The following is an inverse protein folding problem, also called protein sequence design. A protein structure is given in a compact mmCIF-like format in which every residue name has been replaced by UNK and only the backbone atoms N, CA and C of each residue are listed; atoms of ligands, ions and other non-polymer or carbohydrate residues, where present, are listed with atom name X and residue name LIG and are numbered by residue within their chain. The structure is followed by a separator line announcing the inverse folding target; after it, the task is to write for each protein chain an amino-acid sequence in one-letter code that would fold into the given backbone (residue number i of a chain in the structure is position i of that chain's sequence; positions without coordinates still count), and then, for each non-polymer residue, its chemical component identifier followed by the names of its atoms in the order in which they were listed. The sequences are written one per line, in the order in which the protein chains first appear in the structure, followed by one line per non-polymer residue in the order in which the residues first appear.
data_IF_943669063371
#
_entry.id   IF_943669063371
#
_cell.length_a   1.000
_cell.length_b   1.000
_cell.length_c   1.000
_cell.angle_alpha   90.00
_cell.angle_beta   90.00
_cell.angle_gamma   90.00
#
_symmetry.space_group_name_H-M   'P 1'
#
loop_
_entity.id
_entity.type
_entity.pdbx_description
1 polymer ?
#
# COMPACT_ATOMS: atom_id res chain seq x y z
N UNK A 1 46.11 -31.79 -10.35
CA UNK A 1 44.92 -30.70 -10.45
C UNK A 1 43.92 -31.69 -9.80
N UNK A 2 43.26 -30.55 -8.67
CA UNK A 2 41.83 -31.28 -8.91
C UNK A 2 41.46 -29.59 -8.44
N UNK A 3 41.34 -28.58 -9.16
CA UNK A 3 40.54 -27.18 -9.39
C UNK A 3 39.26 -27.12 -8.36
N UNK A 4 38.35 -28.13 -8.05
CA UNK A 4 37.81 -29.05 -7.43
C UNK A 4 37.36 -28.80 -5.97
N UNK A 5 39.34 -28.80 -5.34
CA UNK A 5 39.57 -28.51 -3.68
C UNK A 5 39.68 -27.32 -3.57
N UNK A 6 40.26 -26.48 -4.71
CA UNK A 6 40.37 -24.90 -4.32
C UNK A 6 38.87 -24.40 -3.94
N UNK A 7 37.87 -24.65 -5.09
CA UNK A 7 36.62 -23.97 -5.19
C UNK A 7 35.84 -24.41 -4.28
N UNK A 8 35.86 -25.50 -3.27
CA UNK A 8 35.18 -25.99 -2.25
C UNK A 8 35.82 -25.21 -1.04
N UNK A 9 36.99 -24.74 -1.22
CA UNK A 9 37.50 -23.94 0.07
C UNK A 9 37.36 -22.52 0.05
N UNK A 10 37.09 -22.02 -1.04
CA UNK A 10 36.90 -20.50 -1.27
C UNK A 10 35.11 -20.65 -0.78
N UNK A 11 34.32 -21.24 -1.27
CA UNK A 11 32.64 -21.38 -0.90
C UNK A 11 32.82 -21.59 0.99
N UNK A 12 33.21 -21.96 1.63
CA UNK A 12 33.41 -22.62 2.80
C UNK A 12 34.20 -21.15 3.47
N UNK A 13 34.65 -20.28 3.01
CA UNK A 13 35.62 -19.33 3.75
C UNK A 13 34.67 -18.05 3.59
N UNK A 14 33.85 -18.18 2.69
CA UNK A 14 32.55 -17.17 1.86
C UNK A 14 31.43 -17.17 2.50
N UNK A 15 31.46 -18.20 3.16
CA UNK A 15 30.43 -18.77 4.10
C UNK A 15 30.07 -17.68 5.46
N UNK A 16 30.82 -18.05 5.90
CA UNK A 16 31.34 -17.45 7.55
C UNK A 16 31.59 -16.05 7.45
N UNK A 17 31.96 -15.49 6.53
CA UNK A 17 32.13 -13.79 6.41
C UNK A 17 30.75 -13.69 6.13
N UNK A 18 29.80 -13.95 5.46
CA UNK A 18 28.45 -12.89 5.05
C UNK A 18 27.98 -14.04 6.65
N UNK A 19 27.77 -14.48 6.88
CA UNK A 19 27.24 -14.98 8.70
C UNK A 19 27.42 -13.96 9.47
N UNK A 20 28.57 -13.09 9.67
CA UNK A 20 29.14 -12.26 10.24
C UNK A 20 28.45 -10.35 10.39
N UNK A 21 27.73 -10.46 9.18
CA UNK A 21 27.39 -9.57 8.60
C UNK A 21 25.78 -9.04 9.27
N UNK A 22 24.96 -10.82 9.41
CA UNK A 22 23.92 -10.17 10.04
C UNK A 22 24.03 -10.57 11.39
N UNK A 23 22.71 -10.29 12.54
CA UNK A 23 22.65 -10.94 13.49
C UNK A 23 22.02 -12.01 13.39
N UNK A 24 22.60 -13.31 14.29
CA UNK A 24 21.60 -14.42 13.88
C UNK A 24 20.13 -14.67 13.99
N UNK A 25 19.26 -15.30 13.34
CA UNK A 25 17.78 -14.95 13.94
C UNK A 25 17.28 -15.13 15.26
N UNK A 26 16.34 -14.61 15.56
CA UNK A 26 16.11 -15.07 16.59
C UNK A 26 15.66 -16.41 17.22
N UNK A 27 16.34 -16.77 18.58
CA UNK A 27 16.27 -18.35 18.85
C UNK A 27 14.90 -18.89 18.58
N UNK A 28 14.03 -18.16 18.98
CA UNK A 28 12.42 -18.84 18.68
C UNK A 28 12.27 -19.70 17.49
N UNK A 29 13.05 -19.90 16.46
CA UNK A 29 12.62 -20.32 15.33
C UNK A 29 12.83 -21.73 15.30
N UNK A 30 13.33 -22.53 16.58
CA UNK A 30 13.71 -23.51 17.09
C UNK A 30 12.54 -24.14 17.28
N UNK A 31 11.32 -23.58 17.77
CA UNK A 31 10.01 -23.72 18.28
C UNK A 31 9.52 -24.11 16.88
N UNK A 32 9.47 -23.61 15.88
CA UNK A 32 8.40 -23.52 14.84
C UNK A 32 9.26 -25.02 13.70
N UNK A 33 9.93 -26.54 14.57
CA UNK A 33 10.03 -27.50 13.74
C UNK A 33 9.20 -28.85 13.67
N UNK A 34 9.54 -29.80 12.94
CA UNK A 34 8.75 -31.09 13.25
C UNK A 34 9.83 -32.13 14.26
N UNK A 35 9.59 -32.73 15.38
CA UNK A 35 10.15 -33.31 15.67
C UNK A 35 10.93 -34.27 15.33
N UNK A 36 11.75 -35.07 15.50
CA UNK A 36 12.59 -36.23 14.64
C UNK A 36 11.39 -37.34 15.20
N UNK A 37 10.82 -37.89 15.73
CA UNK A 37 10.02 -38.62 16.53
C UNK A 37 8.98 -38.90 16.58
N UNK A 38 8.23 -37.45 15.56
CA UNK A 38 6.49 -37.37 14.92
C UNK A 38 5.83 -37.38 16.55
N UNK A 39 6.41 -36.72 17.44
CA UNK A 39 5.41 -36.49 18.60
C UNK A 39 5.05 -34.75 18.21
N UNK A 40 3.77 -34.83 18.71
CA UNK A 40 3.33 -33.42 18.59
C UNK A 40 4.60 -32.05 19.42
N UNK A 41 4.81 -31.67 18.90
CA UNK A 41 5.76 -30.47 19.55
C UNK A 41 5.01 -29.30 19.75
N UNK A 42 4.81 -29.10 21.23
CA UNK A 42 4.21 -28.27 21.73
C UNK A 42 4.02 -27.04 21.20
N UNK A 43 2.97 -26.48 20.92
CA UNK A 43 2.24 -25.32 19.91
C UNK A 43 3.38 -23.87 20.11
N UNK A 44 3.98 -23.48 19.11
CA UNK A 44 5.00 -22.44 20.03
C UNK A 44 3.94 -21.61 20.24
N UNK A 45 4.64 -20.56 21.64
CA UNK A 45 4.04 -19.64 22.45
C UNK A 45 2.96 -18.78 21.31
N UNK A 46 2.08 -18.22 21.66
CA UNK A 46 1.58 -16.78 21.16
C UNK A 46 2.69 -15.83 21.05
N UNK A 47 2.76 -14.66 20.49
CA UNK A 47 3.55 -13.71 20.09
C UNK A 47 3.24 -12.99 21.66
N UNK A 48 4.78 -12.05 22.00
CA UNK A 48 4.49 -10.82 23.54
C UNK A 48 3.09 -10.40 22.36
N UNK A 49 2.66 -9.44 23.63
CA UNK A 49 1.73 -8.04 23.09
C UNK A 49 2.19 -7.35 22.64
N UNK A 50 1.64 -6.69 21.73
CA UNK A 50 2.24 -5.64 21.25
C UNK A 50 2.82 -4.48 22.21
N UNK A 51 3.89 -4.00 22.03
CA UNK A 51 4.48 -2.61 23.21
C UNK A 51 3.79 -1.41 23.09
N UNK A 52 3.03 -1.18 23.90
CA UNK A 52 1.77 -0.11 24.00
C UNK A 52 3.22 1.07 25.18
N UNK A 53 3.13 2.12 24.50
CA UNK A 53 3.84 3.65 24.65
C UNK A 53 4.85 3.63 23.98
N UNK A 54 5.82 3.92 24.48
CA UNK A 54 7.34 4.86 23.88
C UNK A 54 7.95 2.97 23.58
N UNK A 55 8.82 3.42 22.01
CA UNK A 55 9.59 2.37 22.27
C UNK A 55 10.89 2.86 20.90
N UNK A 56 11.99 2.32 21.57
CA UNK A 56 12.85 3.25 20.21
C UNK A 56 13.37 1.40 19.05
N UNK A 57 13.13 2.32 17.71
CA UNK A 57 13.13 1.92 16.42
C UNK A 57 14.12 2.57 15.66
N UNK A 58 15.16 2.04 15.06
CA UNK A 58 16.64 2.72 14.77
C UNK A 58 16.82 4.18 15.07
N UNK A 59 16.77 3.82 16.35
CA UNK A 59 17.83 5.13 17.31
C UNK A 59 16.49 6.23 17.38
N UNK A 60 15.21 6.13 17.29
CA UNK A 60 14.50 7.17 17.31
C UNK A 60 13.36 6.61 18.31
N UNK A 61 12.61 7.38 19.07
CA UNK A 61 11.67 7.20 19.48
C UNK A 61 10.25 7.45 18.71
N UNK A 62 9.41 6.47 19.27
CA UNK A 62 8.14 6.19 18.41
C UNK A 62 7.75 5.88 19.19
N UNK A 63 5.94 6.41 19.26
CA UNK A 63 5.14 5.94 19.80
C UNK A 63 3.68 5.24 19.49
N UNK A 64 3.43 4.32 19.61
CA UNK A 64 2.02 3.55 19.59
C UNK A 64 0.64 4.52 19.54
N UNK A 65 0.72 5.97 20.19
CA UNK A 65 -0.01 6.56 20.39
C UNK A 65 -0.60 7.37 18.89
N UNK A 66 -2.02 6.89 18.39
CA UNK A 66 -2.03 7.35 16.77
C UNK A 66 -1.86 9.45 16.80
N UNK A 67 -0.87 9.65 16.24
CA UNK A 67 -0.83 10.99 16.10
C UNK A 67 0.66 10.97 15.26
N UNK A 68 0.94 12.67 15.08
CA UNK A 68 1.80 12.94 14.24
C UNK A 68 2.71 13.82 15.60
N UNK A 69 3.86 12.83 15.55
CA UNK A 69 5.00 13.11 16.59
C UNK A 69 4.98 14.66 16.90
N UNK A 70 5.32 15.35 17.77
CA UNK A 70 5.26 16.83 18.72
C UNK A 70 6.40 17.20 17.57
N UNK A 71 6.14 18.56 16.96
CA UNK A 71 7.18 19.57 16.98
C UNK A 71 8.18 19.15 18.10
N UNK A 72 9.16 19.01 17.45
CA UNK A 72 10.75 18.95 18.21
C UNK A 72 11.66 20.39 18.10
N UNK A 73 10.99 21.67 16.92
CA UNK A 73 11.65 22.77 17.20
C UNK A 73 10.72 23.65 17.01
N UNK A 74 11.44 25.19 16.92
CA UNK A 74 10.20 26.19 17.08
C UNK A 74 9.24 25.78 15.79
N UNK A 75 7.92 26.07 16.08
CA UNK A 75 6.79 26.47 15.10
C UNK A 75 6.83 27.54 14.57
N UNK A 76 6.95 27.37 13.35
CA UNK A 76 6.38 28.79 12.27
C UNK A 76 5.34 29.32 11.76
N UNK A 77 4.54 28.25 11.62
CA UNK A 77 3.11 28.32 11.24
C UNK A 77 1.94 28.54 12.26
N UNK A 78 0.98 29.05 11.58
CA UNK A 78 0.16 29.31 12.34
C UNK A 78 -1.23 28.10 12.61
N UNK A 79 -1.87 27.95 13.48
CA UNK A 79 -3.37 27.65 12.91
C UNK A 79 -4.35 28.71 13.26
N UNK A 80 -5.19 28.36 12.47
CA UNK A 80 -6.67 29.07 12.42
C UNK A 80 -7.50 29.31 13.79
N UNK A 81 -8.27 29.73 14.17
CA UNK A 81 -8.92 30.55 15.77
C UNK A 81 -9.54 28.88 16.03
N UNK A 82 -10.22 28.32 14.59
CA UNK A 82 -11.13 26.74 14.54
C UNK A 82 -9.74 26.03 15.00
N UNK A 83 -8.96 25.52 15.60
CA UNK A 83 -7.85 24.61 15.35
C UNK A 83 -7.66 23.86 13.55
N UNK A 84 -8.02 24.59 12.69
CA UNK A 84 -7.73 24.04 11.28
C UNK A 84 -6.38 24.72 10.97
N UNK A 85 -5.54 23.89 10.26
CA UNK A 85 -4.49 24.44 9.14
C UNK A 85 -4.19 24.72 7.81
N UNK A 86 -4.15 25.88 7.72
CA UNK A 86 -4.49 25.82 6.45
C UNK A 86 -3.53 25.26 5.74
N UNK A 87 -3.30 24.11 4.86
CA UNK A 87 -1.72 23.45 4.44
C UNK A 87 -1.68 24.07 2.93
N UNK A 88 -2.14 24.41 2.42
CA UNK A 88 -1.74 25.36 1.16
C UNK A 88 -1.50 26.59 1.12
N UNK A 89 -1.51 27.12 2.17
CA UNK A 89 -1.40 28.74 2.56
C UNK A 89 -0.01 28.68 3.38
N UNK A 90 0.00 27.97 4.30
CA UNK A 90 1.21 27.71 5.00
C UNK A 90 2.51 26.96 4.31
N UNK A 91 2.36 26.20 3.62
CA UNK A 91 3.43 25.18 2.99
C UNK A 91 3.71 26.45 1.62
N UNK A 92 3.05 27.42 1.37
CA UNK A 92 3.79 28.31 0.18
C UNK A 92 4.06 29.60 0.96
N UNK A 93 3.76 29.84 2.25
CA UNK A 93 4.71 30.69 2.71
C UNK A 93 5.74 30.38 3.11
N UNK A 94 5.76 29.25 4.25
CA UNK A 94 7.34 28.52 4.20
C UNK A 94 8.16 28.25 3.28
N UNK A 95 7.53 28.02 2.19
CA UNK A 95 8.01 27.56 0.84
C UNK A 95 9.01 29.08 0.21
N UNK A 96 8.68 30.26 0.28
CA UNK A 96 9.03 31.29 0.18
C UNK A 96 10.10 31.91 1.51
N UNK A 97 9.76 31.93 2.57
CA UNK A 97 10.48 31.96 3.47
C UNK A 97 12.05 31.53 3.54
N UNK A 98 11.38 29.65 2.79
CA UNK A 98 12.90 29.32 2.73
C UNK A 98 13.47 29.41 1.51
N UNK A 99 13.03 29.79 0.60
CA UNK A 99 13.69 30.87 -0.85
C UNK A 99 14.63 31.45 -0.31
N UNK A 100 14.00 32.96 0.53
CA UNK A 100 14.36 34.16 0.85
C UNK A 100 15.92 33.59 1.96
N UNK A 101 15.26 32.96 2.74
CA UNK A 101 16.69 32.36 3.47
C UNK A 101 17.83 31.14 2.92
N UNK A 102 17.29 31.05 1.96
CA UNK A 102 18.62 30.11 0.78
C UNK A 102 19.57 31.54 0.32
N UNK A 103 18.64 32.31 -0.18
CA UNK A 103 19.22 33.23 -0.56
C UNK A 103 20.35 34.36 0.39
N UNK A 104 19.91 34.45 1.39
CA UNK A 104 20.57 34.73 2.94
C UNK A 104 21.80 34.15 3.39
N UNK A 105 21.29 32.55 2.69
CA UNK A 105 22.94 31.62 3.13
C UNK A 105 23.67 31.89 1.84
N UNK A 106 22.96 32.38 0.65
CA UNK A 106 24.39 32.52 -1.11
C UNK A 106 24.99 33.65 -0.28
N UNK A 107 24.68 34.99 0.56
CA UNK A 107 25.26 36.13 0.59
C UNK A 107 26.22 35.95 1.73
N UNK A 108 25.71 35.00 2.54
CA UNK A 108 26.61 34.55 4.24
C UNK A 108 27.90 33.72 3.60
N UNK A 109 27.72 32.47 2.40
CA UNK A 109 28.84 32.62 2.09
C UNK A 109 30.05 33.07 1.38
N UNK A 110 29.28 34.12 0.39
CA UNK A 110 30.22 35.11 -0.09
C UNK A 110 30.81 36.34 1.44
N UNK A 111 30.19 36.21 1.52
CA UNK A 111 30.41 37.86 2.62
C UNK A 111 31.25 37.07 4.25
N UNK A 112 30.60 36.13 4.69
CA UNK A 112 31.22 35.83 6.02
C UNK A 112 30.66 34.28 6.31
N UNK A 113 32.20 33.79 5.19
CA UNK A 113 31.77 32.22 5.59
C UNK A 113 31.79 31.30 6.65
N UNK A 114 32.41 32.27 7.60
CA UNK A 114 32.42 31.41 9.01
C UNK A 114 30.60 31.27 9.52
N UNK A 115 29.87 32.00 8.81
CA UNK A 115 28.51 32.36 9.85
C UNK A 115 27.72 31.19 9.06
N UNK A 116 27.42 30.88 8.45
CA UNK A 116 27.15 29.75 7.44
C UNK A 116 26.15 28.60 8.65
N UNK A 117 26.58 28.31 9.48
CA UNK A 117 26.14 27.31 10.43
C UNK A 117 24.49 27.98 10.48
N UNK A 118 24.36 28.94 11.14
CA UNK A 118 23.23 29.32 11.72
C UNK A 118 22.60 29.65 10.33
N UNK A 119 22.73 29.79 9.67
CA UNK A 119 21.47 30.24 7.96
C UNK A 119 21.54 28.58 7.71
N UNK A 120 22.14 27.58 7.72
CA UNK A 120 22.15 26.35 7.40
C UNK A 120 21.11 25.35 8.42
N UNK A 121 20.90 26.21 9.74
CA UNK A 121 20.42 25.92 10.82
C UNK A 121 18.56 26.34 10.80
N UNK A 122 18.34 27.27 10.37
CA UNK A 122 17.24 28.39 9.76
C UNK A 122 16.43 27.59 8.57
N UNK A 123 17.70 27.14 7.90
CA UNK A 123 16.89 26.12 6.65
C UNK A 123 16.31 24.57 7.28
N UNK A 124 17.33 24.00 8.19
CA UNK A 124 16.84 22.95 8.60
C UNK A 124 15.21 23.41 9.16
N UNK A 125 15.37 24.23 10.12
CA UNK A 125 14.25 24.85 10.93
C UNK A 125 13.00 25.07 10.05
N UNK A 126 13.53 25.76 8.79
CA UNK A 126 11.82 25.79 7.99
C UNK A 126 11.60 24.50 7.52
N UNK A 127 12.37 23.29 7.04
CA UNK A 127 12.83 22.52 6.12
C UNK A 127 11.96 21.45 7.16
N UNK A 128 11.80 21.01 8.77
CA UNK A 128 11.26 20.35 9.66
C UNK A 128 10.16 20.87 9.58
N UNK A 129 9.53 22.19 9.66
CA UNK A 129 8.34 22.71 9.73
C UNK A 129 7.56 22.20 8.78
N UNK A 130 8.07 22.16 7.44
CA UNK A 130 7.51 21.98 6.05
C UNK A 130 6.42 20.16 6.22
N UNK A 131 8.13 19.56 6.78
CA UNK A 131 7.47 18.08 6.89
C UNK A 131 6.50 17.77 7.40
N UNK A 132 7.01 18.56 9.15
CA UNK A 132 5.43 18.33 9.93
C UNK A 132 4.43 19.03 9.54
N UNK A 133 3.73 19.86 8.20
CA UNK A 133 2.56 19.73 7.94
C UNK A 133 2.48 19.24 7.10
N UNK A 134 3.55 18.32 6.27
CA UNK A 134 2.89 17.47 5.08
C UNK A 134 3.07 15.89 5.47
N UNK A 135 3.02 15.92 6.81
CA UNK A 135 2.97 14.71 7.86
C UNK A 135 1.44 14.80 8.38
N UNK A 136 0.78 16.24 8.70
CA UNK A 136 -0.22 16.68 9.17
C UNK A 136 -1.02 15.97 8.40
N UNK A 137 -0.60 16.56 6.81
CA UNK A 137 -1.75 16.15 5.48
C UNK A 137 -1.96 14.77 5.20
N UNK A 138 -0.79 13.63 5.61
CA UNK A 138 -0.85 12.60 5.02
C UNK A 138 -2.32 11.76 5.38
N UNK A 139 -2.98 12.34 6.78
CA UNK A 139 -4.17 11.58 6.71
C UNK A 139 -5.57 12.17 6.11
N UNK A 140 -5.19 13.26 5.84
CA UNK A 140 -6.32 14.17 5.01
C UNK A 140 -6.44 13.28 3.83
N UNK A 141 -4.83 13.15 2.87
CA UNK A 141 -4.71 12.84 1.90
C UNK A 141 -5.60 11.04 1.99
N UNK A 142 -4.91 10.16 2.79
CA UNK A 142 -5.26 9.03 3.09
C UNK A 142 -7.18 8.84 3.17
N UNK A 143 -7.57 9.64 4.12
CA UNK A 143 -9.33 10.30 3.69
C UNK A 143 -9.86 10.31 2.09
N UNK A 144 -9.16 11.12 1.46
CA UNK A 144 -9.26 11.13 -0.24
C UNK A 144 -9.03 10.41 -1.30
N UNK A 145 -7.53 9.55 -1.12
CA UNK A 145 -7.79 8.34 -1.45
C UNK A 145 -8.33 7.34 -1.55
N UNK A 146 -9.03 7.10 -0.11
CA UNK A 146 -10.01 5.82 0.63
C UNK A 146 -11.19 6.73 -0.56
N UNK A 147 -11.69 7.28 -0.60
CA UNK A 147 -12.97 8.02 -1.31
C UNK A 147 -12.72 7.90 -2.22
N UNK A 148 -12.03 8.09 -3.57
CA UNK A 148 -11.68 7.82 -4.74
C UNK A 148 -11.49 6.51 -4.60
N UNK A 149 -10.98 5.56 -4.20
CA UNK A 149 -10.42 4.48 -4.51
C UNK A 149 -12.44 3.66 -4.31
N UNK A 150 -12.96 3.98 -3.75
CA UNK A 150 -14.51 3.69 -3.26
C UNK A 150 -14.99 4.12 -4.72
N UNK A 151 -15.00 5.14 -4.89
CA UNK A 151 -15.80 5.73 -6.20
C UNK A 151 -15.62 4.62 -7.28
N UNK A 152 -14.37 4.62 -7.46
CA UNK A 152 -13.99 3.30 -8.97
C UNK A 152 -14.37 2.37 -8.17
N UNK A 153 -14.52 1.63 -7.23
CA UNK A 153 -14.76 0.17 -7.13
C UNK A 153 -16.61 0.13 -7.39
N UNK A 154 -17.29 1.25 -6.89
CA UNK A 154 -18.74 1.91 -7.10
C UNK A 154 -18.77 1.83 -8.56
N UNK A 155 -17.96 2.38 -9.91
CA UNK A 155 -18.35 2.59 -10.95
C UNK A 155 -17.81 1.06 -11.45
N UNK A 156 -17.04 0.42 -11.08
CA UNK A 156 -16.53 -0.72 -12.02
C UNK A 156 -17.93 -1.94 -11.46
N UNK A 157 -17.85 -2.04 -10.22
CA UNK A 157 -19.31 -2.79 -9.85
C UNK A 157 -20.55 -2.27 -11.03
N UNK A 158 -20.71 -1.35 -10.97
CA UNK A 158 -22.26 -0.50 -11.93
C UNK A 158 -21.87 -1.28 -13.67
N UNK A 159 -20.61 -0.94 -13.94
CA UNK A 159 -20.34 -1.40 -15.29
C UNK A 159 -20.55 -2.92 -15.29
N UNK A 160 -19.68 -4.11 -14.48
CA UNK A 160 -19.95 -5.31 -14.83
C UNK A 160 -21.28 -5.75 -14.00
N UNK A 161 -22.44 -4.57 -13.31
CA UNK A 161 -23.80 -5.32 -13.83
C UNK A 161 -24.67 -5.18 -14.90
N UNK A 162 -24.18 -3.96 -15.62
CA UNK A 162 -24.60 -3.94 -16.87
C UNK A 162 -23.93 -4.54 -17.89
N UNK A 163 -23.07 -5.44 -17.79
CA UNK A 163 -22.70 -6.49 -18.69
C UNK A 163 -23.35 -7.64 -18.47
N UNK A 164 -23.19 -7.73 -16.87
CA UNK A 164 -24.30 -8.95 -16.56
C UNK A 164 -25.65 -8.72 -17.38
N UNK A 165 -26.07 -8.21 -16.81
CA UNK A 165 -27.71 -7.68 -17.52
C UNK A 165 -28.03 -7.97 -19.44
N UNK A 166 -26.81 -7.27 -19.94
CA UNK A 166 -26.83 -7.26 -21.50
C UNK A 166 -26.25 -8.70 -21.85
N UNK A 167 -25.54 -9.82 -21.22
CA UNK A 167 -25.59 -11.05 -21.48
C UNK A 167 -26.82 -11.99 -21.04
N UNK A 168 -27.14 -11.64 -20.03
CA UNK A 168 -29.21 -12.18 -19.30
C UNK A 168 -29.67 -12.04 -20.51
N UNK A 169 -30.09 -10.50 -20.53
CA UNK A 169 -30.97 -10.43 -21.89
C UNK A 169 -30.95 -11.33 -23.38
N UNK A 170 -29.17 -11.37 -23.22
CA UNK A 170 -29.03 -12.08 -25.16
C UNK A 170 -29.01 -13.68 -24.52
N UNK A 171 -29.09 -14.04 -23.13
CA UNK A 171 -29.03 -15.18 -23.33
C UNK A 171 -30.67 -15.83 -23.35
N UNK A 172 -31.55 -14.87 -22.48
CA UNK A 172 -32.81 -15.00 -22.45
C UNK A 172 -33.78 -15.05 -23.74
N UNK A 173 -33.46 -14.21 -24.84
CA UNK A 173 -33.67 -14.18 -26.16
C UNK A 173 -33.39 -15.44 -26.88
N UNK A 174 -32.03 -15.70 -26.66
CA UNK A 174 -31.59 -16.86 -27.28
C UNK A 174 -32.80 -18.30 -27.30
N UNK A 175 -32.75 -18.03 -25.62
CA UNK A 175 -33.72 -19.56 -25.01
C UNK A 175 -34.95 -19.24 -25.44
N UNK A 176 -35.34 -17.84 -25.95
CA UNK A 176 -37.08 -17.75 -26.26
C UNK A 176 -36.83 -18.17 -27.96
N UNK A 177 -35.96 -17.78 -28.76
CA UNK A 177 -35.98 -18.27 -30.25
C UNK A 177 -35.69 -19.77 -30.75
N UNK A 178 -35.10 -20.44 -29.58
CA UNK A 178 -35.20 -21.64 -29.53
C UNK A 178 -36.49 -22.17 -29.19
N UNK A 179 -37.13 -21.66 -28.08
CA UNK A 179 -38.75 -22.18 -27.54
C UNK A 179 -39.42 -21.77 -28.53
N UNK A 180 -39.43 -21.16 -29.32
CA UNK A 180 -40.03 -20.89 -30.38
C UNK A 180 -39.64 -21.88 -31.51
N UNK A 181 -38.49 -21.94 -31.72
CA UNK A 181 -38.30 -23.23 -33.51
C UNK A 181 -38.68 -24.57 -32.48
N UNK A 182 -38.73 -24.86 -31.04
CA UNK A 182 -39.18 -26.29 -30.86
C UNK A 182 -40.85 -26.68 -31.12
N UNK A 183 -41.03 -25.20 -30.97
CA UNK A 183 -42.85 -25.36 -31.05
C UNK A 183 -43.21 -25.51 -32.37
N UNK A 184 -42.63 -24.39 -33.41
CA UNK A 184 -42.90 -24.74 -34.76
C UNK A 184 -42.31 -25.71 -35.37
N UNK A 185 -41.39 -26.68 -34.72
CA UNK A 185 -41.28 -28.33 -35.23
C UNK A 185 -41.81 -29.06 -34.78
N UNK A 186 -42.96 -28.93 -33.64
CA UNK A 186 -43.61 -29.85 -33.22
C UNK A 186 -45.44 -29.93 -33.64
N UNK A 187 -45.54 -28.21 -34.61
CA UNK A 187 -46.71 -28.18 -35.50
C UNK A 187 -46.19 -28.56 -36.57
N UNK A 188 -45.23 -28.28 -37.16
CA UNK A 188 -45.20 -28.67 -38.72
C UNK A 188 -45.08 -30.71 -38.69
N UNK A 189 -44.18 -31.49 -37.42
CA UNK A 189 -44.65 -32.95 -37.10
C UNK A 189 -46.09 -33.23 -37.33
N UNK A 190 -46.93 -32.43 -36.40
CA UNK A 190 -48.74 -32.65 -36.61
C UNK A 190 -49.24 -32.38 -37.67
N UNK A 191 -48.77 -31.37 -38.38
CA UNK A 191 -49.79 -31.59 -39.64
C UNK A 191 -48.70 -32.78 -40.56
N UNK A 192 -47.68 -33.09 -40.91
CA UNK A 192 -47.21 -34.09 -41.47
C UNK A 192 -47.59 -35.48 -41.17
N UNK A 193 -47.87 -35.60 -39.89
CA UNK A 193 -48.64 -36.71 -39.33
C UNK A 193 -49.95 -37.02 -40.05
N UNK A 194 -50.56 -35.82 -39.85
CA UNK A 194 -52.13 -35.84 -40.55
C UNK A 194 -52.14 -35.97 -42.00
N UNK A 195 -51.11 -35.14 -43.07
CA UNK A 195 -51.18 -35.24 -44.46
C UNK A 195 -50.63 -36.59 -44.76
N UNK A 196 -49.89 -37.53 -43.80
CA UNK A 196 -49.89 -39.02 -44.23
C UNK A 196 -50.79 -39.73 -43.92
N UNK A 197 -51.41 -39.25 -43.05
CA UNK A 197 -52.90 -40.72 -42.65
C UNK A 197 -54.09 -40.11 -43.81
N UNK A 198 -53.90 -39.31 -44.10
CA UNK A 198 -54.79 -39.03 -45.50
C UNK A 198 -54.35 -39.62 -47.04
N UNK A 199 -53.01 -39.94 -47.10
CA UNK A 199 -52.67 -40.98 -48.66
C UNK A 199 -52.36 -41.80 -48.47
N UNK A 200 -52.51 -42.46 -47.52
CA UNK A 200 -52.59 -43.74 -46.83
C UNK A 200 -54.24 -44.67 -46.73
N UNK A 201 -54.95 -44.07 -46.93
CA UNK A 201 -56.41 -44.56 -46.70
C UNK A 201 -57.32 -44.40 -48.04
#
# INVERSE_FOLDING_TARGET
MSKDQAEKADEKVSQPLLQQAFPPPPAFYKLYGTSADGSEVPAPPPPPPPVEGEYQLFGELYTTEDGIPPLTVRQLFTVNAQGLLDFKGELRRLNKELLFTFLDLLDCLVQRPSAYARAVENVGLIARNMSYILNALRSEQARATLEHTVKVEIADRKEAIRELRESAESARALLRRMAEGIHDACKEAETEGRQQAMDEG
#
